data_IF_413277872663
#
_entry.id   IF_413277872663
#
_cell.length_a   1.000
_cell.length_b   1.000
_cell.length_c   1.000
_cell.angle_alpha   90.00
_cell.angle_beta   90.00
_cell.angle_gamma   90.00
#
_symmetry.space_group_name_H-M   'P 1'
#
loop_
_entity.id
_entity.type
_entity.pdbx_description
1 polymer ?
#
# COMPACT_ATOMS: atom_id res chain seq x y z
N UNK A 1 10.28 7.02 -4.74
CA UNK A 1 11.20 6.27 -5.86
C UNK A 1 11.67 5.00 -5.15
N UNK A 2 11.02 3.69 -4.93
CA UNK A 2 11.80 2.24 -4.72
C UNK A 2 12.51 1.60 -5.52
N UNK A 3 13.58 0.77 -5.02
CA UNK A 3 14.56 0.10 -5.60
C UNK A 3 14.41 -0.85 -5.17
N UNK A 4 14.42 -2.01 -6.23
CA UNK A 4 14.12 -3.32 -6.18
C UNK A 4 15.35 -4.02 -5.12
N UNK A 5 16.10 -4.07 -5.84
CA UNK A 5 18.11 -3.44 -4.91
C UNK A 5 19.17 -2.58 -4.71
N UNK A 6 19.03 -2.04 -3.12
CA UNK A 6 19.34 -0.77 -2.89
C UNK A 6 21.07 -0.87 -3.46
N UNK A 7 21.38 -2.02 -3.93
CA UNK A 7 23.05 -2.43 -3.71
C UNK A 7 22.85 -3.58 -5.00
N UNK A 8 24.03 -3.27 -5.83
CA UNK A 8 24.43 -4.40 -6.95
C UNK A 8 26.02 -4.24 -6.69
N UNK A 9 26.78 -5.26 -6.60
CA UNK A 9 27.73 -5.71 -6.40
C UNK A 9 28.13 -6.82 -8.18
N UNK A 10 29.37 -5.31 -8.33
CA UNK A 10 30.15 -5.72 -9.66
C UNK A 10 31.46 -5.58 -9.78
N UNK A 11 32.21 -6.91 -10.16
CA UNK A 11 33.90 -6.86 -10.69
C UNK A 11 33.87 -6.94 -12.23
N UNK A 12 34.45 -5.93 -12.45
CA UNK A 12 34.94 -5.47 -13.92
C UNK A 12 36.53 -5.72 -14.04
N UNK A 13 37.12 -5.83 -15.35
CA UNK A 13 38.46 -6.35 -15.57
C UNK A 13 38.91 -4.78 -15.90
N UNK A 14 40.31 -4.72 -16.22
CA UNK A 14 40.93 -3.21 -16.79
C UNK A 14 40.06 -2.91 -18.13
N UNK A 15 39.84 -1.64 -18.29
CA UNK A 15 39.09 -1.16 -19.36
C UNK A 15 37.63 -2.03 -20.09
N UNK A 16 36.77 -2.66 -19.19
CA UNK A 16 35.72 -3.05 -19.29
C UNK A 16 35.15 -1.90 -18.80
N UNK A 17 34.04 -1.31 -19.93
CA UNK A 17 32.71 -0.46 -19.74
C UNK A 17 31.46 -1.88 -18.93
N UNK A 18 30.17 -1.24 -17.86
CA UNK A 18 29.32 -2.11 -18.16
C UNK A 18 28.35 -0.94 -17.73
N UNK A 19 26.97 -1.01 -18.42
CA UNK A 19 25.78 -0.31 -17.81
C UNK A 19 25.29 -1.27 -16.66
N UNK A 20 25.15 -0.74 -15.37
CA UNK A 20 24.27 -0.84 -14.26
C UNK A 20 22.66 -0.46 -14.44
N UNK A 21 22.29 -1.36 -14.78
CA UNK A 21 20.33 -0.99 -14.50
C UNK A 21 19.91 -1.26 -13.06
N UNK A 22 19.59 0.33 -12.64
CA UNK A 22 18.70 -0.63 -11.41
C UNK A 22 16.80 -0.39 -11.90
N UNK A 23 16.16 -1.18 -11.55
CA UNK A 23 14.47 -1.27 -12.28
C UNK A 23 13.93 -0.33 -10.61
N UNK A 24 13.48 0.82 -10.97
CA UNK A 24 13.05 1.48 -9.67
C UNK A 24 11.43 0.81 -10.18
N UNK A 25 10.89 0.56 -8.97
CA UNK A 25 9.70 0.38 -8.67
C UNK A 25 8.65 1.73 -8.08
N UNK A 26 7.57 2.08 -9.12
CA UNK A 26 6.97 3.19 -9.05
C UNK A 26 5.86 2.63 -8.09
N UNK A 27 5.93 2.32 -6.94
CA UNK A 27 4.87 2.06 -5.72
C UNK A 27 4.20 3.24 -5.62
N UNK A 28 2.90 2.83 -5.74
CA UNK A 28 2.05 4.26 -5.00
C UNK A 28 1.50 3.87 -3.76
N UNK A 29 2.15 4.73 -2.39
CA UNK A 29 1.83 4.70 -0.93
C UNK A 29 0.70 5.25 -0.62
N UNK A 30 -0.34 4.79 -0.05
CA UNK A 30 -1.49 5.83 0.61
C UNK A 30 -1.62 4.95 2.15
N UNK A 31 -1.69 6.17 3.35
CA UNK A 31 -2.51 5.97 4.48
C UNK A 31 -3.87 6.70 4.20
N UNK A 32 -4.47 5.61 4.29
CA UNK A 32 -6.34 5.58 4.45
C UNK A 32 -6.65 6.03 5.69
N UNK A 33 -7.24 7.22 6.02
CA UNK A 33 -8.27 6.84 7.44
C UNK A 33 -9.64 6.40 6.95
N UNK A 34 -9.99 4.86 7.50
CA UNK A 34 -11.36 4.20 7.54
C UNK A 34 -11.89 4.62 8.14
N UNK A 35 -13.36 4.73 7.73
CA UNK A 35 -14.60 4.83 8.52
C UNK A 35 -15.72 3.97 8.59
N UNK A 36 -16.09 3.35 9.19
CA UNK A 36 -17.74 2.53 8.79
C UNK A 36 -18.94 3.52 8.43
N UNK A 37 -19.94 2.91 7.59
CA UNK A 37 -20.97 4.09 7.31
C UNK A 37 -21.98 4.47 8.38
N UNK A 38 -21.93 3.93 9.49
CA UNK A 38 -21.85 4.98 10.62
C UNK A 38 -21.39 5.99 11.32
N UNK A 39 -20.56 6.14 10.19
CA UNK A 39 -18.89 7.57 10.93
C UNK A 39 -18.43 6.93 11.72
N UNK A 40 -18.39 5.47 12.32
CA UNK A 40 -17.57 5.28 13.49
C UNK A 40 -16.08 4.86 12.60
N UNK A 41 -15.03 4.97 13.61
CA UNK A 41 -13.72 4.81 13.04
C UNK A 41 -13.57 3.46 13.07
N UNK A 42 -12.46 2.69 11.94
CA UNK A 42 -12.65 1.28 11.85
C UNK A 42 -11.38 0.73 13.09
N UNK A 43 -12.35 -0.42 13.78
CA UNK A 43 -11.26 -0.44 14.77
C UNK A 43 -10.41 -1.19 14.36
N UNK A 44 -8.97 -0.25 15.83
CA UNK A 44 -7.82 -0.65 15.69
C UNK A 44 -7.94 -2.49 15.87
N UNK A 45 -6.31 -2.97 15.11
CA UNK A 45 -6.53 -4.60 14.99
C UNK A 45 -7.07 -4.86 14.01
N UNK A 46 -8.17 -4.03 13.14
CA UNK A 46 -8.93 -5.14 12.00
C UNK A 46 -8.01 -5.26 10.61
N UNK A 47 -7.88 -6.70 9.89
CA UNK A 47 -7.26 -6.98 9.23
C UNK A 47 -7.44 -6.38 7.85
N UNK A 48 -6.54 -6.02 7.10
CA UNK A 48 -6.85 -5.73 5.67
C UNK A 48 -6.73 -6.69 4.59
N UNK A 49 -7.34 -6.82 3.63
CA UNK A 49 -7.08 -7.88 2.73
C UNK A 49 -7.04 -7.63 1.65
N UNK A 50 -6.39 -8.10 0.57
CA UNK A 50 -6.55 -8.04 -1.13
C UNK A 50 -7.67 -8.81 -1.70
N UNK A 51 -7.62 -8.75 -2.95
CA UNK A 51 -9.01 -9.61 -3.53
C UNK A 51 -8.89 -11.22 -3.54
N UNK A 52 -7.43 -11.80 -2.98
CA UNK A 52 -7.01 -12.99 -2.88
C UNK A 52 -6.94 -13.64 -1.14
N UNK A 53 -7.89 -12.70 -0.63
CA UNK A 53 -7.22 -12.85 0.93
C UNK A 53 -5.73 -12.93 1.63
N UNK A 54 -5.21 -12.40 1.00
CA UNK A 54 -3.78 -11.84 1.68
C UNK A 54 -3.47 -10.83 2.40
N UNK A 55 -3.42 -11.05 3.24
CA UNK A 55 -2.78 -10.17 4.62
C UNK A 55 -2.01 -9.04 3.55
N UNK A 56 -2.20 -7.59 3.95
CA UNK A 56 -1.78 -6.67 3.74
C UNK A 56 -1.40 -5.99 4.40
N UNK A 57 -2.42 -5.22 5.98
CA UNK A 57 -2.06 -4.60 6.79
C UNK A 57 -3.14 -4.16 8.10
N UNK A 58 -2.91 -4.21 9.20
CA UNK A 58 -3.67 -4.32 10.57
C UNK A 58 -3.86 -2.89 10.20
N UNK A 59 -5.48 -2.13 10.91
CA UNK A 59 -5.81 -0.70 10.68
C UNK A 59 -5.09 -0.64 12.26
N UNK A 60 -4.67 0.63 12.60
CA UNK A 60 -3.99 1.47 13.97
C UNK A 60 -4.70 2.57 14.01
N UNK A 61 -4.26 2.96 14.93
CA UNK A 61 -5.02 4.04 16.00
C UNK A 61 -5.84 5.29 14.87
N UNK A 62 -7.29 5.54 14.97
CA UNK A 62 -8.19 6.15 14.11
C UNK A 62 -8.27 5.68 12.76
N UNK A 63 -8.38 4.47 13.05
CA UNK A 63 -8.67 3.90 11.81
C UNK A 63 -7.63 3.64 10.70
N UNK A 64 -6.63 4.34 10.77
CA UNK A 64 -5.65 4.34 9.83
C UNK A 64 -5.14 3.18 9.17
N UNK A 65 -5.08 2.92 7.96
CA UNK A 65 -4.36 2.01 7.42
C UNK A 65 -3.53 2.11 6.28
N UNK A 66 -1.99 2.03 6.38
CA UNK A 66 -0.89 2.03 5.48
C UNK A 66 -0.89 0.90 4.60
N UNK A 67 -1.34 1.24 3.24
CA UNK A 67 -1.17 0.61 1.82
C UNK A 67 0.47 0.84 1.39
N UNK A 68 1.73 0.03 0.87
CA UNK A 68 2.55 0.06 0.08
C UNK A 68 2.51 0.05 -0.95
N UNK A 69 2.04 -0.37 -1.48
CA UNK A 69 1.57 -0.18 -3.00
C UNK A 69 -0.39 -0.18 -3.15
N UNK A 70 -0.99 0.81 -3.88
CA UNK A 70 -2.30 0.73 -3.66
C UNK A 70 -2.45 0.56 -5.38
N UNK A 71 -1.32 0.23 -6.17
CA UNK A 71 -2.17 -0.10 -7.48
C UNK A 71 -1.67 -1.10 -7.77
N UNK A 72 -0.92 -1.75 -7.12
CA UNK A 72 -1.13 -3.74 -7.22
C UNK A 72 -1.92 -3.93 -6.10
N UNK A 73 -3.15 -3.59 -5.53
CA UNK A 73 -3.74 -3.77 -4.42
C UNK A 73 -5.66 -2.71 -4.38
N UNK A 74 -5.58 -2.74 -5.96
CA UNK A 74 -6.96 -1.69 -6.21
C UNK A 74 -8.17 -2.38 -5.06
N UNK A 75 -8.55 -3.37 -4.98
CA UNK A 75 -9.71 -3.82 -4.05
C UNK A 75 -9.29 -4.14 -2.72
N UNK A 76 -9.87 -3.30 -1.38
CA UNK A 76 -9.07 -3.88 -0.33
C UNK A 76 -10.54 -4.36 0.58
N UNK A 77 -10.29 -4.83 1.71
CA UNK A 77 -11.16 -5.36 2.54
C UNK A 77 -10.68 -5.54 3.73
N UNK A 78 -11.64 -5.25 4.66
CA UNK A 78 -11.50 -5.31 6.20
C UNK A 78 -12.12 -7.04 6.09
N UNK A 79 -11.10 -7.31 7.27
CA UNK A 79 -11.75 -8.99 7.67
C UNK A 79 -11.39 -9.01 8.79
N UNK A 80 -11.96 -10.15 9.59
CA UNK A 80 -12.26 -10.80 11.05
C UNK A 80 -11.08 -11.13 11.38
N UNK A 81 -10.81 -11.78 12.83
CA UNK A 81 -9.37 -12.40 12.69
C UNK A 81 -9.91 -13.79 12.23
N UNK A 82 -10.67 -14.45 11.74
CA UNK A 82 -10.49 -15.54 10.93
C UNK A 82 -10.43 -15.47 9.71
N UNK A 83 -9.97 -13.94 9.00
CA UNK A 83 -10.01 -13.49 7.37
C UNK A 83 -11.23 -13.55 7.17
N UNK A 84 -11.93 -13.67 7.68
CA UNK A 84 -13.69 -13.66 6.65
C UNK A 84 -13.68 -11.62 6.24
N UNK A 85 -14.14 -12.16 4.99
CA UNK A 85 -14.38 -10.20 4.37
C UNK A 85 -15.64 -9.82 5.19
N UNK A 86 -15.80 -8.54 5.98
CA UNK A 86 -16.38 -7.99 6.88
C UNK A 86 -17.35 -6.87 5.65
N UNK A 87 -16.87 -6.46 5.22
CA UNK A 87 -16.84 -5.02 3.98
C UNK A 87 -16.07 -4.77 3.09
N UNK A 88 -15.98 -4.10 2.11
CA UNK A 88 -14.82 -3.64 1.16
C UNK A 88 -15.20 -2.01 1.72
N UNK A 89 -13.39 -1.56 1.56
CA UNK A 89 -13.11 -0.41 1.60
C UNK A 89 -13.08 0.36 0.34
N UNK A 90 -14.00 1.59 -0.03
CA UNK A 90 -14.15 1.98 -0.92
C UNK A 90 -13.33 3.06 -0.50
N UNK A 91 -12.47 3.85 -1.52
CA UNK A 91 -11.63 4.89 -1.38
C UNK A 91 -11.53 5.82 -2.82
N UNK A 92 -11.17 6.82 -3.13
CA UNK A 92 -10.36 7.49 -3.87
C UNK A 92 -9.45 8.27 -4.39
N UNK A 93 -8.57 8.19 -4.92
CA UNK A 93 -6.85 9.05 -5.21
C UNK A 93 -7.33 10.01 -5.71
N UNK A 94 -6.18 10.88 -5.32
CA UNK A 94 -6.11 12.45 -6.70
C UNK A 94 -5.64 11.25 -8.29
N UNK A 95 -5.71 11.80 -9.35
CA UNK A 95 -5.32 10.97 -10.51
C UNK A 95 -4.44 11.26 -11.01
N UNK A 96 -3.61 11.91 -10.28
CA UNK A 96 -1.82 11.85 -10.46
C UNK A 96 -1.26 12.38 -9.06
N UNK A 97 -0.91 10.92 -8.79
CA UNK A 97 0.42 10.79 -8.06
C UNK A 97 1.41 11.76 -7.78
N UNK A 98 1.12 12.43 -6.22
CA UNK A 98 2.41 13.37 -5.95
C UNK A 98 3.93 12.97 -5.77
N UNK A 99 4.48 13.09 -6.07
CA UNK A 99 5.97 11.77 -6.02
C UNK A 99 6.98 12.47 -5.14
N UNK A 100 6.68 13.86 -4.69
CA UNK A 100 7.62 14.59 -3.81
C UNK A 100 7.08 14.08 -2.21
N UNK A 101 5.92 13.85 -2.22
CA UNK A 101 4.97 12.98 -1.23
C UNK A 101 5.86 11.63 -0.82
N UNK A 102 6.01 11.04 0.26
CA UNK A 102 6.24 9.97 0.92
C UNK A 102 5.48 8.97 0.36
N UNK A 103 3.68 9.42 0.81
CA UNK A 103 2.59 8.93 0.77
C UNK A 103 1.40 9.92 0.62
N UNK A 104 0.57 9.42 -0.33
CA UNK A 104 -0.36 10.13 -0.32
C UNK A 104 -1.82 9.76 0.75
N UNK A 105 -2.97 10.62 1.21
CA UNK A 105 -3.66 10.31 2.21
C UNK A 105 -5.12 10.52 1.44
N UNK A 106 -5.58 9.48 1.55
CA UNK A 106 -6.83 9.80 1.66
C UNK A 106 -8.28 8.63 2.46
N UNK A 107 -8.98 9.20 2.32
CA UNK A 107 -10.41 9.06 3.59
C UNK A 107 -11.12 7.59 2.38
N UNK A 108 -11.23 6.66 3.77
CA UNK A 108 -12.21 5.33 2.97
C UNK A 108 -13.20 4.64 4.00
N UNK A 109 -14.22 4.04 3.13
CA UNK A 109 -15.43 3.38 3.66
C UNK A 109 -15.51 2.31 3.40
N UNK A 110 -15.72 1.87 4.45
CA UNK A 110 -15.83 0.38 4.94
C UNK A 110 -17.30 -0.05 4.36
N UNK A 111 -17.69 -0.62 3.49
CA UNK A 111 -19.42 -1.04 3.03
C UNK A 111 -19.60 -2.07 2.64
#
# INVERSE_FOLDING_TARGET
MELANGIKNITVAHSAFRVLDFNVLNTRRVMLAVKRPDGSWLPKGTSIVDEKNNYLVSAVDSGRVFITDVADNPALYAADDNMNRLCRINYTLQKIQDKEAFYETAKGVCQ
#
